data_IF_381113990583
#
_entry.id   IF_381113990583
#
_cell.length_a   1.000
_cell.length_b   1.000
_cell.length_c   1.000
_cell.angle_alpha   90.00
_cell.angle_beta   90.00
_cell.angle_gamma   90.00
#
_symmetry.space_group_name_H-M   'P 1'
#
loop_
_entity.id
_entity.type
_entity.pdbx_description
1 polymer ?
#
# COMPACT_ATOMS: atom_id res chain seq x y z
N UNK A 1 -28.96 -23.05 4.47
CA UNK A 1 -27.82 -22.85 4.76
C UNK A 1 -26.48 -22.79 3.94
N UNK A 2 -25.87 -22.29 3.23
CA UNK A 2 -24.71 -22.78 2.25
C UNK A 2 -23.60 -22.63 3.22
N UNK A 3 -22.29 -23.55 2.49
CA UNK A 3 -21.36 -23.95 3.32
C UNK A 3 -20.46 -22.81 2.39
N UNK A 4 -19.66 -22.07 2.11
CA UNK A 4 -19.00 -20.99 1.47
C UNK A 4 -17.81 -22.12 1.40
N UNK A 5 -16.49 -21.95 0.39
CA UNK A 5 -15.50 -22.97 0.20
C UNK A 5 -14.48 -21.45 0.61
N UNK A 6 -13.48 -21.59 1.65
CA UNK A 6 -12.35 -21.08 2.54
C UNK A 6 -12.59 -19.72 1.12
N UNK A 7 -12.82 -18.64 2.16
CA UNK A 7 -12.68 -16.92 2.29
C UNK A 7 -10.71 -17.40 2.46
N UNK A 8 -10.26 -16.40 1.62
CA UNK A 8 -9.20 -16.07 1.49
C UNK A 8 -9.31 -14.47 1.42
N UNK A 9 -8.64 -13.69 3.07
CA UNK A 9 -9.00 -12.61 3.16
C UNK A 9 -7.58 -12.53 4.66
N UNK A 10 -7.48 -11.47 4.48
CA UNK A 10 -6.29 -11.10 5.68
C UNK A 10 -7.61 -10.58 7.03
N UNK A 11 -8.34 -10.78 6.60
CA UNK A 11 -9.46 -10.38 8.39
C UNK A 11 -9.91 -12.45 8.66
N UNK A 12 -8.72 -12.65 9.14
CA UNK A 12 -8.87 -14.05 9.69
C UNK A 12 -10.27 -14.24 10.42
N UNK A 13 -10.00 -13.40 11.67
CA UNK A 13 -11.27 -13.35 12.21
C UNK A 13 -12.84 -13.11 12.06
N UNK A 14 -13.16 -13.19 10.91
CA UNK A 14 -14.04 -13.24 10.32
C UNK A 14 -14.31 -13.95 9.17
N UNK A 15 -13.18 -14.78 8.81
CA UNK A 15 -13.30 -15.65 7.64
C UNK A 15 -14.12 -17.16 8.40
N UNK A 16 -15.49 -16.58 8.21
CA UNK A 16 -16.36 -18.06 8.76
C UNK A 16 -16.86 -18.67 7.61
N UNK A 17 -16.81 -19.65 7.91
CA UNK A 17 -17.22 -20.89 6.25
C UNK A 17 -18.94 -20.88 6.62
N UNK A 18 -19.31 -20.79 7.70
CA UNK A 18 -20.58 -21.53 8.10
C UNK A 18 -21.26 -20.66 8.78
N UNK A 19 -22.02 -19.78 8.72
CA UNK A 19 -22.62 -18.89 9.95
C UNK A 19 -23.32 -19.73 11.14
N UNK A 20 -23.48 -19.52 12.74
CA UNK A 20 -23.75 -20.57 13.64
C UNK A 20 -25.21 -20.56 14.00
N UNK A 21 -25.93 -21.50 13.67
CA UNK A 21 -27.24 -21.44 13.61
C UNK A 21 -27.91 -21.01 14.82
N UNK A 22 -27.50 -20.93 15.70
CA UNK A 22 -28.08 -19.72 17.24
C UNK A 22 -27.84 -18.59 17.31
N UNK A 23 -27.13 -18.10 16.64
CA UNK A 23 -26.45 -16.48 16.45
C UNK A 23 -27.21 -15.62 15.01
N UNK A 24 -27.29 -16.65 14.07
CA UNK A 24 -27.95 -16.40 12.35
C UNK A 24 -29.25 -15.85 12.40
N UNK A 25 -30.68 -16.42 13.44
CA UNK A 25 -31.56 -15.70 13.70
C UNK A 25 -31.41 -14.13 14.16
N UNK A 26 -30.42 -13.68 14.93
CA UNK A 26 -30.45 -12.45 15.82
C UNK A 26 -29.71 -11.39 14.34
N UNK A 27 -29.03 -11.81 13.91
CA UNK A 27 -28.37 -10.96 12.67
C UNK A 27 -29.62 -11.03 11.51
N UNK A 28 -30.58 -11.76 11.34
CA UNK A 28 -31.36 -11.57 10.49
C UNK A 28 -32.79 -10.45 10.95
N UNK A 29 -32.38 -10.57 12.43
CA UNK A 29 -33.64 -9.85 13.29
C UNK A 29 -33.28 -8.46 13.49
N UNK A 30 -31.53 -8.02 13.58
CA UNK A 30 -31.18 -7.10 14.23
C UNK A 30 -30.53 -6.30 12.36
N UNK A 31 -29.74 -6.68 12.03
CA UNK A 31 -28.79 -6.22 10.82
C UNK A 31 -29.68 -5.85 9.89
N UNK A 32 -29.96 -3.96 9.71
CA UNK A 32 -30.93 -3.23 8.85
C UNK A 32 -29.66 -3.83 7.29
N UNK A 33 -28.84 -3.74 7.30
CA UNK A 33 -27.72 -3.60 5.60
C UNK A 33 -26.40 -4.61 6.18
N UNK A 34 -25.55 -5.60 5.50
CA UNK A 34 -24.14 -6.10 5.45
C UNK A 34 -23.47 -5.38 4.02
N UNK A 35 -22.57 -5.15 4.31
CA UNK A 35 -21.72 -4.62 3.43
C UNK A 35 -20.07 -5.36 3.42
N UNK A 36 -19.66 -5.64 1.83
CA UNK A 36 -18.51 -6.73 1.66
C UNK A 36 -17.45 -5.47 0.98
N UNK A 37 -16.02 -5.61 1.66
CA UNK A 37 -14.77 -4.55 1.48
C UNK A 37 -14.18 -5.62 1.09
N UNK A 38 -12.90 -5.09 0.47
CA UNK A 38 -12.02 -5.55 0.06
C UNK A 38 -10.74 -5.75 0.83
N UNK A 39 -9.71 -6.43 1.04
CA UNK A 39 -8.90 -6.56 1.66
C UNK A 39 -7.99 -5.35 1.60
N UNK A 40 -7.63 -4.89 0.35
CA UNK A 40 -7.14 -3.42 0.43
C UNK A 40 -8.04 -2.10 0.96
N UNK A 41 -9.10 -2.30 1.25
CA UNK A 41 -9.77 -1.20 2.25
C UNK A 41 -9.42 -0.92 3.59
N UNK A 42 -9.26 -2.24 4.09
CA UNK A 42 -8.56 -2.75 4.93
C UNK A 42 -7.03 -2.53 5.43
N UNK A 43 -6.40 -2.16 4.63
CA UNK A 43 -5.01 -1.48 4.41
C UNK A 43 -5.00 -0.61 5.00
N UNK A 44 -5.97 0.36 4.16
CA UNK A 44 -5.92 1.59 4.35
C UNK A 44 -6.66 2.40 5.30
N UNK A 45 -7.70 1.53 5.92
CA UNK A 45 -7.92 1.67 7.30
C UNK A 45 -7.47 1.64 7.97
N UNK A 46 -6.20 0.46 8.17
CA UNK A 46 -5.37 0.36 9.24
C UNK A 46 -3.94 1.40 9.25
N UNK A 47 -3.75 1.85 8.52
CA UNK A 47 -3.17 3.23 7.94
C UNK A 47 -3.64 4.31 8.97
N UNK A 48 -5.15 4.88 8.43
CA UNK A 48 -5.78 5.76 9.02
C UNK A 48 -5.84 5.67 10.56
N UNK A 49 -6.44 4.51 11.25
CA UNK A 49 -6.44 4.37 12.50
C UNK A 49 -5.01 4.49 13.18
N UNK A 50 -3.88 3.87 12.20
CA UNK A 50 -2.43 3.98 13.40
C UNK A 50 -2.34 5.31 13.22
N UNK A 51 -1.86 5.78 12.04
CA UNK A 51 -1.33 7.48 11.83
C UNK A 51 -2.05 8.29 12.50
N UNK A 52 -3.67 8.79 12.62
CA UNK A 52 -4.42 9.74 13.28
C UNK A 52 -4.46 9.21 14.95
N UNK A 53 -4.98 7.74 14.82
CA UNK A 53 -5.39 7.55 16.18
C UNK A 53 -4.77 6.78 17.35
N UNK A 54 -3.24 6.74 16.80
CA UNK A 54 -2.02 6.25 17.30
C UNK A 54 -2.65 4.41 18.02
N UNK A 55 -3.36 3.51 17.29
CA UNK A 55 -3.64 2.42 17.54
C UNK A 55 -3.51 1.55 16.54
N UNK A 56 -2.96 0.36 17.09
CA UNK A 56 -3.12 -1.12 16.47
C UNK A 56 -3.96 -1.79 16.71
N UNK A 57 -5.17 -1.94 15.53
CA UNK A 57 -6.34 -2.82 15.48
C UNK A 57 -6.14 -3.95 14.36
N UNK A 58 -6.55 -5.05 15.37
CA UNK A 58 -6.50 -6.40 13.95
C UNK A 58 -7.13 -5.91 13.10
N UNK A 59 -7.06 -7.10 11.86
CA UNK A 59 -7.80 -6.60 10.76
C UNK A 59 -9.08 -6.55 10.22
N UNK A 60 -9.66 -7.90 11.00
CA UNK A 60 -11.15 -8.53 10.90
C UNK A 60 -11.87 -7.03 12.06
N UNK A 61 -11.28 -6.15 13.22
CA UNK A 61 -11.72 -4.85 13.70
C UNK A 61 -11.73 -3.60 13.16
N UNK A 62 -10.86 -4.01 12.02
CA UNK A 62 -11.28 -2.52 10.83
C UNK A 62 -12.01 -2.60 9.81
N UNK A 63 -12.73 -3.48 9.92
CA UNK A 63 -13.83 -3.69 8.66
C UNK A 63 -14.88 -2.55 9.28
N UNK A 64 -15.14 -2.55 10.39
CA UNK A 64 -16.37 -0.92 10.78
C UNK A 64 -15.17 0.51 10.53
N UNK A 65 -14.38 0.18 10.02
CA UNK A 65 -13.62 1.68 9.82
C UNK A 65 -13.50 1.98 8.48
N UNK A 66 -13.52 0.67 7.47
CA UNK A 66 -13.03 0.38 6.52
C UNK A 66 -14.65 1.21 5.59
N UNK A 67 -15.41 0.16 6.44
CA UNK A 67 -17.21 0.57 5.74
C UNK A 67 -17.59 1.78 5.56
N UNK A 68 -16.96 2.46 6.29
CA UNK A 68 -17.16 4.23 6.27
C UNK A 68 -16.91 4.87 4.95
N UNK A 69 -16.31 4.25 4.36
CA UNK A 69 -16.30 4.73 2.88
C UNK A 69 -17.40 4.19 1.87
N UNK A 70 -18.40 3.08 2.28
CA UNK A 70 -19.46 3.20 1.75
C UNK A 70 -20.81 3.89 2.29
N UNK A 71 -20.66 4.42 3.08
CA UNK A 71 -21.87 5.33 4.00
C UNK A 71 -21.93 6.66 3.82
N UNK A 72 -23.26 7.13 3.32
CA UNK A 72 -23.22 8.43 3.73
C UNK A 72 -23.74 9.22 5.06
N UNK A 73 -22.33 9.18 6.11
CA UNK A 73 -21.87 10.30 7.23
C UNK A 73 -22.70 11.06 7.49
N UNK A 74 -22.24 11.74 6.83
CA UNK A 74 -22.66 13.74 6.57
C UNK A 74 -23.98 14.14 7.39
N UNK A 75 -23.81 14.48 8.79
CA UNK A 75 -24.95 14.87 9.49
C UNK A 75 -25.41 14.08 10.80
N UNK A 76 -24.87 12.60 10.40
CA UNK A 76 -24.83 11.40 11.66
C UNK A 76 -23.77 11.78 12.58
N UNK A 77 -24.36 10.73 13.69
CA UNK A 77 -23.47 10.22 14.59
C UNK A 77 -23.64 8.80 14.62
N UNK A 78 -22.29 8.50 13.69
CA UNK A 78 -21.87 7.21 13.75
C UNK A 78 -20.70 6.38 14.69
N UNK A 79 -20.97 5.20 15.18
CA UNK A 79 -20.34 4.72 16.03
C UNK A 79 -19.54 2.87 15.49
N UNK A 80 -18.04 3.46 15.10
CA UNK A 80 -17.70 1.79 14.74
C UNK A 80 -16.95 1.20 15.90
N UNK A 81 -17.43 -0.13 15.83
CA UNK A 81 -16.55 -0.68 16.73
C UNK A 81 -15.39 -1.04 16.66
N UNK A 82 -13.96 -0.76 17.26
CA UNK A 82 -13.12 -1.35 16.50
C UNK A 82 -12.97 -2.51 17.97
N UNK A 83 -12.65 -3.93 17.58
CA UNK A 83 -12.16 -4.33 18.30
C UNK A 83 -11.70 -6.09 17.97
N UNK A 84 -10.50 -6.03 18.81
CA UNK A 84 -9.40 -7.04 18.77
C UNK A 84 -8.34 -6.54 18.12
N UNK A 85 -7.00 -7.19 19.32
CA UNK A 85 -5.69 -6.69 19.17
C UNK A 85 -4.41 -7.38 19.01
N UNK A 86 -5.19 -8.68 18.36
CA UNK A 86 -4.47 -10.09 18.12
C UNK A 86 -3.70 -9.73 17.03
N UNK A 87 -2.82 -8.80 16.43
CA UNK A 87 -1.96 -8.66 15.18
C UNK A 87 -0.39 -8.65 16.04
N UNK A 88 0.27 -9.62 15.06
CA UNK A 88 1.85 -9.88 14.86
C UNK A 88 2.55 -8.48 14.27
N UNK A 89 3.97 -8.12 14.38
CA UNK A 89 4.52 -7.49 13.89
C UNK A 89 4.68 -7.77 12.86
N UNK A 90 4.83 -9.22 11.89
CA UNK A 90 5.29 -9.12 10.79
C UNK A 90 4.41 -8.42 10.18
N UNK A 91 2.60 -9.07 9.80
CA UNK A 91 1.95 -9.31 9.55
C UNK A 91 1.80 -7.39 9.78
N UNK A 92 1.57 -7.00 10.72
CA UNK A 92 1.80 -5.16 10.77
C UNK A 92 2.81 -4.82 9.98
N UNK A 93 4.09 -5.08 9.55
CA UNK A 93 4.82 -4.40 9.03
C UNK A 93 4.87 -4.44 7.09
N UNK A 94 3.93 -5.88 7.04
CA UNK A 94 3.25 -5.53 5.39
C UNK A 94 2.26 -4.73 5.64
N UNK A 95 1.45 -4.54 6.56
CA UNK A 95 0.65 -3.93 5.97
C UNK A 95 0.95 -2.27 5.96
N UNK A 96 1.74 -1.83 6.51
CA UNK A 96 2.58 -0.58 5.87
C UNK A 96 3.05 -0.34 5.40
N UNK A 97 3.68 -1.35 4.92
CA UNK A 97 4.18 -1.35 3.39
C UNK A 97 3.63 -1.31 2.62
N UNK A 98 2.40 -1.76 2.83
CA UNK A 98 1.56 -2.11 1.25
C UNK A 98 0.47 -1.08 1.51
N UNK A 99 0.60 -0.44 2.79
CA UNK A 99 -0.40 1.01 2.70
C UNK A 99 0.47 2.17 2.36
N UNK A 100 1.44 2.01 2.31
CA UNK A 100 2.64 3.28 2.10
C UNK A 100 2.73 2.86 0.38
N UNK A 101 3.16 2.10 0.12
CA UNK A 101 3.16 1.86 -1.33
C UNK A 101 1.80 2.49 -2.08
N UNK A 102 1.20 1.53 -1.59
CA UNK A 102 -0.46 1.82 -2.43
C UNK A 102 -1.05 3.60 -2.22
N UNK A 103 -0.55 4.37 -1.38
CA UNK A 103 -0.62 6.12 -0.89
C UNK A 103 0.33 6.88 -1.81
N UNK A 104 1.30 6.12 -2.86
CA UNK A 104 2.16 6.69 -3.37
C UNK A 104 3.39 7.50 -2.42
N UNK A 105 3.20 6.73 -1.40
CA UNK A 105 4.61 7.37 -0.37
C UNK A 105 5.76 6.50 -0.48
N UNK A 106 6.03 5.23 -0.86
CA UNK A 106 6.95 4.86 -1.14
C UNK A 106 6.64 4.22 -2.73
N UNK A 107 7.56 4.37 -3.74
CA UNK A 107 7.69 3.87 -5.28
C UNK A 107 8.97 3.43 -5.28
N UNK A 108 9.40 2.41 -6.75
CA UNK A 108 10.24 2.47 -7.36
C UNK A 108 9.93 2.44 -8.92
N UNK A 109 11.38 3.38 -9.18
CA UNK A 109 11.40 3.31 -10.94
C UNK A 109 12.54 3.04 -11.16
N UNK A 110 12.07 2.56 -12.63
CA UNK A 110 13.97 2.30 -13.49
C UNK A 110 13.97 3.10 -14.40
N UNK A 111 15.28 3.78 -14.62
CA UNK A 111 15.87 4.41 -15.66
C UNK A 111 16.99 3.66 -16.04
N UNK A 112 17.13 3.64 -17.48
CA UNK A 112 18.15 3.29 -18.62
C UNK A 112 19.22 4.68 -18.82
N UNK A 113 20.40 4.32 -18.40
CA UNK A 113 21.63 5.46 -18.23
C UNK A 113 22.72 5.25 -19.01
N UNK A 114 23.22 6.25 -19.67
CA UNK A 114 24.47 5.48 -20.13
C UNK A 114 25.59 5.62 -18.94
N UNK A 115 26.53 4.38 -19.67
CA UNK A 115 26.90 3.77 -18.53
C UNK A 115 28.67 4.46 -18.61
N UNK A 116 28.02 5.83 -18.28
CA UNK A 116 29.24 6.89 -17.73
C UNK A 116 29.30 7.69 -16.62
N UNK A 117 31.01 8.01 -16.54
CA UNK A 117 30.53 9.25 -14.84
C UNK A 117 29.59 10.21 -15.16
N UNK A 118 28.87 10.03 -14.03
CA UNK A 118 27.92 12.00 -14.06
C UNK A 118 26.93 11.27 -14.02
N UNK A 119 26.26 10.34 -14.81
CA UNK A 119 25.19 9.46 -15.35
C UNK A 119 24.67 8.91 -14.03
N UNK A 120 25.10 8.48 -12.77
CA UNK A 120 23.74 8.56 -11.83
C UNK A 120 23.84 10.28 -10.94
N UNK A 121 25.12 10.47 -10.87
CA UNK A 121 24.73 11.89 -10.27
C UNK A 121 24.01 12.95 -11.00
N UNK A 122 23.72 12.74 -11.91
CA UNK A 122 22.54 14.34 -12.87
C UNK A 122 20.77 13.39 -12.08
N UNK A 123 20.67 11.74 -12.18
CA UNK A 123 19.39 11.49 -11.40
C UNK A 123 19.58 12.00 -10.03
N UNK A 124 20.61 11.55 -8.99
CA UNK A 124 20.33 12.39 -7.93
C UNK A 124 19.81 13.77 -7.17
N UNK A 125 21.00 14.20 -8.21
CA UNK A 125 19.97 15.68 -7.95
C UNK A 125 18.85 16.13 -8.80
N UNK A 126 18.49 15.58 -9.77
CA UNK A 126 17.20 15.68 -9.88
C UNK A 126 16.16 15.35 -8.86
N UNK A 127 16.52 14.08 -8.32
CA UNK A 127 15.55 13.14 -6.87
C UNK A 127 15.85 14.57 -5.73
N UNK A 128 16.84 14.74 -5.33
CA UNK A 128 17.17 15.86 -4.49
C UNK A 128 16.40 16.88 -4.68
N UNK A 129 16.29 17.80 -5.79
CA UNK A 129 15.99 19.26 -6.03
C UNK A 129 14.08 19.37 -6.39
N UNK A 130 13.84 17.69 -6.23
CA UNK A 130 12.34 17.45 -6.00
C UNK A 130 12.05 16.91 -4.49
N UNK A 131 13.09 16.81 -2.98
CA UNK A 131 12.91 15.87 -2.15
C UNK A 131 12.39 14.90 -2.29
N UNK A 132 12.84 14.42 -3.00
CA UNK A 132 12.53 12.18 -3.56
C UNK A 132 13.59 11.72 -2.19
N UNK A 133 13.34 11.21 -0.96
CA UNK A 133 14.08 10.61 -0.69
C UNK A 133 14.60 8.94 -0.69
N UNK A 134 15.68 8.66 -1.33
CA UNK A 134 16.31 7.61 -1.77
C UNK A 134 16.31 6.54 -0.61
N UNK A 135 15.90 5.50 -0.12
CA UNK A 135 15.47 4.21 0.42
C UNK A 135 16.03 3.14 -0.14
N UNK A 136 16.30 2.57 -1.39
CA UNK A 136 16.74 1.65 -1.91
C UNK A 136 17.52 1.77 -3.25
N UNK A 137 18.78 1.87 -3.90
CA UNK A 137 19.50 2.48 -4.95
C UNK A 137 20.16 1.14 -5.65
N UNK A 138 19.61 0.53 -7.13
CA UNK A 138 20.54 -0.70 -7.51
C UNK A 138 20.58 -0.48 -8.62
N UNK A 139 22.15 0.02 -9.05
CA UNK A 139 22.68 -0.36 -9.94
C UNK A 139 23.11 -1.55 -11.15
N UNK A 140 22.62 -1.97 -12.21
CA UNK A 140 22.77 -3.14 -12.01
C UNK A 140 23.51 -2.76 -14.14
N UNK A 141 25.30 -3.04 -14.01
CA UNK A 141 25.65 -3.32 -14.83
C UNK A 141 25.41 -4.72 -15.81
N UNK A 142 25.15 -5.35 -15.44
CA UNK A 142 24.80 -6.40 -15.83
C UNK A 142 23.90 -7.32 -16.86
N UNK A 143 22.48 -6.19 -16.63
CA UNK A 143 21.89 -6.91 -17.57
C UNK A 143 21.78 -6.57 -19.08
N UNK A 144 22.88 -6.29 -19.62
CA UNK A 144 22.79 -6.35 -21.15
C UNK A 144 24.42 -6.37 -21.58
N UNK A 145 24.39 -7.51 -22.44
CA UNK A 145 25.45 -7.99 -22.70
C UNK A 145 26.20 -6.52 -23.19
N UNK A 146 25.91 -5.90 -24.04
CA UNK A 146 26.42 -4.65 -25.22
C UNK A 146 26.01 -3.53 -23.76
N UNK A 147 27.60 -3.26 -23.47
CA UNK A 147 27.67 -2.15 -22.58
C UNK A 147 27.52 -0.41 -23.20
N UNK A 148 27.03 -0.73 -24.73
CA UNK A 148 26.77 0.55 -24.98
C UNK A 148 25.36 0.84 -25.03
N UNK A 149 24.62 -0.09 -24.94
CA UNK A 149 23.21 0.15 -24.63
C UNK A 149 22.41 0.55 -23.38
N UNK A 150 23.24 1.34 -21.97
CA UNK A 150 23.14 1.48 -20.91
C UNK A 150 23.50 0.35 -20.00
N UNK A 151 23.05 1.20 -18.46
CA UNK A 151 22.44 0.43 -17.47
C UNK A 151 21.52 0.91 -16.85
N UNK A 152 20.90 -0.13 -16.09
CA UNK A 152 19.61 0.39 -15.43
C UNK A 152 19.56 0.56 -13.83
N UNK A 153 19.58 1.33 -13.71
CA UNK A 153 19.21 2.12 -12.60
C UNK A 153 17.81 1.85 -11.35
N UNK A 154 18.04 1.40 -10.64
CA UNK A 154 16.40 1.00 -9.83
C UNK A 154 16.46 1.38 -9.05
N UNK A 155 15.47 2.87 -8.59
CA UNK A 155 15.65 4.11 -7.35
C UNK A 155 14.33 3.45 -6.79
N UNK A 156 13.99 3.26 -5.10
CA UNK A 156 13.13 3.24 -4.49
C UNK A 156 13.40 4.50 -3.81
N UNK A 157 12.11 5.61 -4.03
CA UNK A 157 11.66 6.36 -3.48
C UNK A 157 10.96 6.67 -2.36
N UNK A 158 11.15 7.45 -0.98
CA UNK A 158 9.85 8.01 -0.36
C UNK A 158 9.26 9.19 -1.06
N UNK A 159 7.97 9.27 -0.86
CA UNK A 159 7.89 10.83 -1.10
C UNK A 159 6.51 10.94 -0.45
N UNK A 160 5.42 12.39 -0.43
CA UNK A 160 4.69 12.65 -0.19
C UNK A 160 3.11 12.14 -0.58
N UNK A 161 3.05 11.48 -1.58
CA UNK A 161 2.28 10.76 -2.10
C UNK A 161 1.84 10.77 -3.53
N UNK A 162 0.75 10.84 -4.05
CA UNK A 162 0.83 10.03 -5.62
C UNK A 162 1.48 11.68 -6.33
N UNK A 163 0.71 12.70 -5.87
CA UNK A 163 1.28 14.12 -6.64
C UNK A 163 2.57 14.27 -6.43
N UNK A 164 3.37 13.89 -5.60
CA UNK A 164 4.83 14.03 -5.49
C UNK A 164 5.37 12.97 -6.11
N UNK A 165 4.79 11.80 -6.21
CA UNK A 165 5.86 10.85 -7.09
C UNK A 165 5.32 11.36 -8.77
N UNK A 166 4.22 11.60 -8.91
CA UNK A 166 4.35 11.95 -10.42
C UNK A 166 5.14 13.57 -10.64
N UNK A 167 5.14 14.37 -9.78
CA UNK A 167 5.82 15.29 -9.99
C UNK A 167 7.44 14.94 -9.93
N UNK A 168 7.87 13.93 -9.21
CA UNK A 168 9.20 13.69 -9.46
C UNK A 168 9.55 12.53 -10.53
N UNK A 169 8.71 11.97 -11.35
CA UNK A 169 8.56 10.84 -12.35
C UNK A 169 8.74 12.04 -13.40
N UNK A 170 8.11 13.40 -13.44
CA UNK A 170 7.76 14.62 -14.49
C UNK A 170 8.86 15.08 -14.46
N UNK A 171 9.66 15.41 -13.81
CA UNK A 171 11.21 15.60 -13.50
C UNK A 171 12.39 15.29 -14.05
N UNK A 172 12.26 13.98 -13.80
CA UNK A 172 13.03 13.09 -14.55
C UNK A 172 12.61 12.55 -16.19
N UNK A 173 11.74 12.90 -16.73
CA UNK A 173 11.29 12.85 -18.17
C UNK A 173 11.49 14.22 -18.50
N UNK A 174 11.66 15.27 -18.01
CA UNK A 174 11.64 16.74 -18.55
C UNK A 174 13.69 16.85 -18.69
N UNK A 175 14.25 16.20 -18.00
CA UNK A 175 15.38 16.42 -18.27
C UNK A 175 15.83 14.92 -18.82
N UNK A 176 15.22 14.25 -20.12
CA UNK A 176 15.65 12.91 -20.90
C UNK A 176 15.93 11.96 -20.57
N UNK A 177 15.54 11.64 -19.21
CA UNK A 177 15.73 10.61 -18.52
C UNK A 177 14.21 9.84 -18.45
N UNK A 178 14.08 8.25 -19.16
CA UNK A 178 12.86 7.49 -19.51
C UNK A 178 12.61 6.96 -18.41
N UNK A 179 12.10 7.59 -16.51
CA UNK A 179 11.84 6.85 -15.90
C UNK A 179 10.65 6.21 -15.76
N UNK A 180 10.58 4.83 -15.78
CA UNK A 180 9.50 4.14 -16.22
C UNK A 180 8.92 3.46 -14.37
N UNK A 181 8.05 3.43 -13.85
CA UNK A 181 7.57 3.09 -12.64
C UNK A 181 7.33 1.68 -12.23
N UNK A 182 8.60 1.17 -11.64
CA UNK A 182 8.23 -0.36 -11.86
C UNK A 182 7.29 -1.24 -10.38
N UNK A 183 7.14 -2.64 -10.27
CA UNK A 183 6.51 -3.28 -8.95
C UNK A 183 7.65 -2.57 -8.21
N UNK A 184 7.02 -2.41 -6.75
CA UNK A 184 7.93 -1.54 -5.74
C UNK A 184 8.27 -3.18 -5.03
N UNK A 185 8.88 -4.30 -5.21
CA UNK A 185 8.68 -5.51 -4.18
C UNK A 185 10.25 -5.45 -3.16
N UNK A 186 9.28 -5.94 -2.42
CA UNK A 186 10.12 -6.42 -1.10
C UNK A 186 10.88 -5.47 -0.85
N UNK A 187 10.84 -4.22 0.12
CA UNK A 187 11.73 -3.78 0.21
C UNK A 187 12.57 -3.95 1.65
N UNK A 188 12.91 -5.08 2.00
CA UNK A 188 13.56 -5.85 2.92
C UNK A 188 15.10 -7.44 2.36
N UNK A 189 14.78 -7.08 0.92
CA UNK A 189 15.41 -8.33 0.64
C UNK A 189 16.73 -7.71 0.02
#
# INVERSE_FOLDING_TARGET
MINLPAATTIADGVAVKTPGDKVFPYVQKNVDRTLVLDDSELVEAFLDVMERHKMVVENAGLLPVAALRHLDCRGKNVVSILSGGNMDVITMSSLVQHGLIRRGRIFTFAVQLPDRPGSLLAVAQILAANNGNVIKLEHNQFVNINRQSGVELRVTLEAFGHDHKEQILNALRAQGFHAVETDTADFYN
#
